data_IF_483792537811
#
_entry.id   IF_483792537811
#
_cell.length_a   1.000
_cell.length_b   1.000
_cell.length_c   1.000
_cell.angle_alpha   90.00
_cell.angle_beta   90.00
_cell.angle_gamma   90.00
#
_symmetry.space_group_name_H-M   'P 1'
#
loop_
_entity.id
_entity.type
_entity.pdbx_description
1 polymer ?
#
# COMPACT_ATOMS: atom_id res chain seq x y z
N UNK A 1 -24.80 -10.15 -6.76
CA UNK A 1 -24.16 -9.19 -6.31
C UNK A 1 -22.97 -8.47 -7.02
N UNK A 2 -22.94 -7.82 -7.87
CA UNK A 2 -22.35 -6.79 -8.38
C UNK A 2 -21.07 -6.65 -7.43
N UNK A 3 -19.82 -7.28 -7.47
CA UNK A 3 -18.49 -6.86 -6.51
C UNK A 3 -17.89 -5.75 -7.32
N UNK A 4 -17.79 -4.89 -6.37
CA UNK A 4 -16.74 -3.83 -6.81
C UNK A 4 -15.65 -4.12 -6.79
N UNK A 5 -15.54 -3.70 -8.01
CA UNK A 5 -13.78 -4.18 -8.33
C UNK A 5 -12.69 -2.48 -8.71
N UNK A 6 -12.76 -1.94 -7.62
CA UNK A 6 -12.15 -0.69 -7.48
C UNK A 6 -11.10 -1.25 -6.36
N UNK A 7 -11.54 -2.26 -5.73
CA UNK A 7 -10.38 -2.48 -4.12
C UNK A 7 -9.09 -3.09 -4.68
N UNK A 8 -8.48 -2.52 -3.89
CA UNK A 8 -6.49 -2.94 -4.19
C UNK A 8 -6.50 -4.48 -5.10
N UNK A 9 -6.07 -4.89 -6.08
CA UNK A 9 -6.08 -5.94 -7.38
C UNK A 9 -6.09 -6.88 -6.01
N UNK A 10 -6.48 -8.18 -6.36
CA UNK A 10 -6.30 -9.60 -5.60
C UNK A 10 -5.09 -9.43 -5.49
N UNK A 11 -4.48 -9.24 -6.46
CA UNK A 11 -2.89 -9.25 -6.54
C UNK A 11 -2.19 -8.18 -5.70
N UNK A 12 -2.46 -7.05 -5.39
CA UNK A 12 -1.98 -6.13 -4.61
C UNK A 12 -2.27 -6.39 -3.11
N UNK A 13 -3.42 -6.62 -3.04
CA UNK A 13 -3.62 -7.57 -1.36
C UNK A 13 -3.05 -8.64 -1.10
N UNK A 14 -2.53 -9.88 -1.83
CA UNK A 14 -1.59 -10.88 -1.35
C UNK A 14 -0.84 -10.26 -1.86
N UNK A 15 0.68 -9.77 -2.21
CA UNK A 15 1.18 -9.05 -2.38
C UNK A 15 1.88 -8.49 -0.51
N UNK A 16 0.86 -7.60 -0.42
CA UNK A 16 0.70 -6.71 0.54
C UNK A 16 0.88 -7.78 2.18
N UNK A 17 -0.27 -8.94 1.85
CA UNK A 17 0.05 -10.12 2.81
C UNK A 17 1.21 -10.98 2.99
N UNK A 18 1.69 -11.42 2.08
CA UNK A 18 2.74 -11.95 1.49
C UNK A 18 4.27 -10.97 2.06
N UNK A 19 4.17 -10.02 1.80
CA UNK A 19 5.38 -8.62 2.62
C UNK A 19 5.47 -9.01 4.18
N UNK A 20 4.02 -8.53 4.59
CA UNK A 20 3.80 -8.33 6.40
C UNK A 20 4.30 -10.31 6.84
N UNK A 21 4.53 -10.88 5.95
CA UNK A 21 4.41 -12.09 6.68
C UNK A 21 5.87 -12.86 6.27
N UNK A 22 6.21 -12.00 5.53
CA UNK A 22 8.10 -12.13 5.38
C UNK A 22 8.75 -11.17 5.97
N UNK A 23 9.64 -12.17 6.51
CA UNK A 23 10.99 -11.89 7.39
C UNK A 23 11.36 -11.21 7.16
N UNK A 24 12.31 -11.30 5.99
CA UNK A 24 12.85 -10.11 5.11
C UNK A 24 12.59 -8.57 4.85
N UNK A 25 11.24 -8.71 5.02
CA UNK A 25 10.74 -7.60 4.46
C UNK A 25 11.02 -6.48 5.28
N UNK A 26 11.53 -4.91 4.93
CA UNK A 26 11.54 -4.01 5.69
C UNK A 26 10.37 -3.74 6.40
N UNK A 27 10.64 -2.66 7.64
CA UNK A 27 9.74 -1.97 8.36
C UNK A 27 8.76 -1.30 7.90
N UNK A 28 9.24 -0.24 6.38
CA UNK A 28 8.41 0.31 5.82
C UNK A 28 7.90 0.09 4.87
N UNK A 29 8.40 -1.60 4.31
CA UNK A 29 7.43 -2.22 3.15
C UNK A 29 6.05 -2.78 4.09
N UNK A 30 6.52 -3.49 5.40
CA UNK A 30 5.39 -3.88 6.05
C UNK A 30 4.35 -3.01 7.04
N UNK A 31 4.74 -1.48 6.84
CA UNK A 31 3.87 -0.39 7.36
C UNK A 31 2.78 -0.15 5.58
N UNK A 32 3.56 0.10 4.65
CA UNK A 32 2.95 0.41 3.38
C UNK A 32 2.05 -1.31 3.32
N UNK A 33 2.44 -2.59 3.20
CA UNK A 33 1.73 -3.06 2.89
C UNK A 33 0.47 -3.20 3.97
N UNK A 34 0.32 -3.04 5.20
CA UNK A 34 -0.34 -2.88 6.10
C UNK A 34 -1.40 -1.58 5.90
N UNK A 35 -0.81 -0.73 5.57
CA UNK A 35 -2.04 0.35 4.90
C UNK A 35 -2.50 -0.10 4.05
N UNK A 36 -2.40 -0.67 2.76
CA UNK A 36 -2.67 -0.84 1.65
C UNK A 36 -4.36 -1.90 1.86
N UNK A 37 -3.93 -2.62 3.07
CA UNK A 37 -4.65 -3.77 3.40
C UNK A 37 -5.53 -3.04 4.28
N UNK A 38 -5.15 -2.22 4.93
CA UNK A 38 -6.32 -1.43 6.10
C UNK A 38 -7.27 -0.38 4.86
N UNK A 39 -7.02 -0.15 3.79
CA UNK A 39 -7.49 1.13 2.94
C UNK A 39 -8.62 0.26 2.37
N UNK A 40 -8.37 -1.10 2.11
CA UNK A 40 -8.92 -2.14 1.38
C UNK A 40 -10.11 -2.64 1.96
N UNK A 41 -10.29 -2.45 3.32
CA UNK A 41 -11.60 -2.05 4.01
C UNK A 41 -12.58 -1.38 4.26
N UNK A 42 -11.89 -0.15 3.35
CA UNK A 42 -13.10 1.03 3.31
C UNK A 42 -13.13 2.04 4.45
N UNK A 43 -12.93 1.48 5.33
CA UNK A 43 -13.18 2.10 6.56
C UNK A 43 -12.23 3.39 7.04
N UNK A 44 -11.12 2.83 6.52
CA UNK A 44 -9.57 3.68 7.09
C UNK A 44 -8.89 4.06 5.74
N UNK A 45 -9.21 5.59 6.24
CA UNK A 45 -7.63 6.42 5.25
C UNK A 45 -6.88 6.21 5.53
N UNK A 46 -5.73 6.61 4.57
CA UNK A 46 -4.30 6.32 4.55
C UNK A 46 -4.42 8.03 5.01
N UNK A 47 -2.93 8.41 6.48
CA UNK A 47 -2.95 9.61 7.11
C UNK A 47 -2.06 10.06 6.31
N UNK A 48 -1.55 11.64 6.31
CA UNK A 48 -0.59 12.31 5.53
C UNK A 48 0.71 11.74 5.33
N UNK A 49 1.12 11.46 6.63
CA UNK A 49 2.20 10.79 7.16
C UNK A 49 2.84 9.33 6.26
N UNK A 50 1.68 8.61 6.07
CA UNK A 50 2.07 7.09 4.91
C UNK A 50 2.13 7.55 3.83
N UNK A 51 1.50 8.39 3.03
CA UNK A 51 1.19 9.50 1.76
C UNK A 51 2.65 9.75 1.71
N UNK A 52 3.82 10.46 2.61
CA UNK A 52 4.65 11.51 2.52
C UNK A 52 5.43 9.97 2.46
N UNK A 53 5.27 8.89 3.32
CA UNK A 53 6.62 7.71 3.29
C UNK A 53 6.35 6.89 2.03
N UNK A 54 5.56 6.96 1.60
CA UNK A 54 5.19 6.04 0.19
C UNK A 54 5.68 6.92 -0.85
N UNK A 55 5.48 8.17 -0.86
CA UNK A 55 5.89 9.00 -1.60
C UNK A 55 8.07 9.35 -1.85
N UNK A 56 8.33 9.07 -0.57
CA UNK A 56 9.75 8.82 0.07
C UNK A 56 9.91 7.01 -0.92
N UNK A 57 9.46 6.24 -0.93
CA UNK A 57 9.43 5.01 -0.98
C UNK A 57 9.54 4.68 -2.54
N UNK A 58 8.61 5.80 -3.45
CA UNK A 58 8.48 5.60 -5.04
C UNK A 58 9.97 6.63 -5.49
N UNK A 59 10.32 7.63 -4.56
CA UNK A 59 11.28 8.46 -4.78
C UNK A 59 12.67 7.88 -4.85
N UNK A 60 12.64 6.76 -4.27
CA UNK A 60 14.12 6.22 -3.90
C UNK A 60 14.17 4.17 -4.64
N UNK A 61 15.43 4.76 -5.15
CA UNK A 61 15.47 3.10 -6.07
C UNK A 61 16.28 2.57 -4.96
N UNK A 62 16.21 2.26 -4.12
CA UNK A 62 16.46 1.84 -3.09
C UNK A 62 15.68 0.90 -2.71
N UNK A 63 13.91 0.77 -3.01
CA UNK A 63 13.14 -0.41 -2.99
C UNK A 63 12.73 -1.07 -3.95
N UNK A 64 12.62 -2.01 -3.17
CA UNK A 64 11.87 -3.44 -4.21
C UNK A 64 11.03 -3.03 -5.01
N UNK A 65 10.64 -3.15 -6.37
CA UNK A 65 9.60 -2.82 -7.40
C UNK A 65 8.40 -3.03 -6.51
N UNK A 66 8.07 -4.59 -5.38
CA UNK A 66 6.86 -5.07 -4.61
C UNK A 66 6.78 -3.83 -3.85
N UNK A 67 7.19 -3.37 -3.26
CA UNK A 67 7.12 -2.43 -2.06
C UNK A 67 7.04 -0.76 -2.66
N UNK A 68 7.59 -0.50 -4.16
CA UNK A 68 7.67 0.56 -4.57
C UNK A 68 5.47 0.71 -5.69
N UNK A 69 5.18 -0.74 -5.93
CA UNK A 69 3.48 -0.97 -5.91
C UNK A 69 2.80 -1.24 -5.35
N UNK A 70 3.24 -1.13 -3.96
CA UNK A 70 2.48 -0.85 -2.68
C UNK A 70 2.37 0.32 -2.47
N UNK A 71 3.25 1.06 -2.37
CA UNK A 71 3.67 2.67 -2.11
C UNK A 71 2.70 3.26 -3.25
N UNK A 72 2.53 2.69 -4.24
CA UNK A 72 1.63 3.42 -5.16
C UNK A 72 0.23 3.08 -5.04
N UNK A 73 0.07 2.21 -4.94
CA UNK A 73 -1.33 1.84 -4.33
C UNK A 73 -1.89 2.92 -3.61
N UNK A 74 -1.38 2.69 -2.27
CA UNK A 74 -1.02 3.63 -1.18
C UNK A 74 -1.76 4.89 -1.60
N UNK A 75 -1.08 5.46 -2.25
CA UNK A 75 -1.02 6.68 -2.83
C UNK A 75 -2.28 6.95 -4.33
N UNK A 76 -2.27 6.24 -4.59
CA UNK A 76 -3.72 5.82 -5.64
C UNK A 76 -4.75 5.86 -5.05
N UNK A 77 -5.20 5.60 -3.65
CA UNK A 77 -5.94 4.75 -2.59
C UNK A 77 -6.39 6.50 -1.60
N UNK A 78 -5.11 7.15 -1.60
CA UNK A 78 -5.08 8.43 -0.63
C UNK A 78 -5.85 9.13 -1.23
N UNK A 79 -7.09 9.53 -0.24
CA UNK A 79 -7.50 10.54 -0.71
C UNK A 79 -7.13 12.12 -1.69
N UNK A 80 -7.68 12.22 -3.28
CA UNK A 80 -6.94 12.90 -4.28
C UNK A 80 -7.59 14.33 -3.45
N UNK A 81 -8.53 14.57 -3.17
CA UNK A 81 -9.31 15.42 -2.89
C UNK A 81 -9.06 16.90 -1.89
N UNK A 82 -7.55 17.18 -1.60
CA UNK A 82 -7.07 17.74 -0.56
C UNK A 82 -7.02 19.02 -1.16
#
# INVERSE_FOLDING_TARGET
>A
MSKNTKQTSSRIGRLASETLQSSSSSQVAKSLAASALSQRSGDKQTGAKMEDKAARVLASDRYAKETKELAASVLSQANKQR
#
